data_IF_468234907974
#
_entry.id   IF_468234907974
#
_cell.length_a   1.000
_cell.length_b   1.000
_cell.length_c   1.000
_cell.angle_alpha   90.00
_cell.angle_beta   90.00
_cell.angle_gamma   90.00
#
_symmetry.space_group_name_H-M   'P 1'
#
loop_
_entity.id
_entity.type
_entity.pdbx_description
1 polymer ?
#
# COMPACT_ATOMS: atom_id res chain seq x y z
N UNK A 1 2.46 -10.15 12.59
CA UNK A 1 2.83 -9.26 13.41
C UNK A 1 2.76 -9.44 14.96
N UNK A 2 1.75 -9.45 15.47
CA UNK A 2 1.58 -9.45 16.72
C UNK A 2 1.34 -11.09 17.20
N UNK A 3 0.27 -11.73 16.17
CA UNK A 3 0.19 -12.88 16.43
C UNK A 3 0.62 -13.87 15.66
N UNK A 4 1.04 -14.14 14.15
CA UNK A 4 1.60 -14.80 13.16
C UNK A 4 3.26 -14.05 13.50
N UNK A 5 3.54 -14.66 14.06
CA UNK A 5 5.27 -14.39 14.82
C UNK A 5 6.16 -15.09 14.31
N UNK A 6 6.26 -16.66 13.57
CA UNK A 6 6.84 -17.51 13.59
C UNK A 6 7.86 -17.78 11.56
N UNK A 7 7.24 -16.42 11.35
CA UNK A 7 7.63 -16.09 9.79
C UNK A 7 7.99 -14.71 9.41
N UNK A 8 9.10 -14.39 10.70
CA UNK A 8 9.89 -12.97 10.52
C UNK A 8 10.62 -13.11 9.19
N UNK A 9 10.89 -12.28 8.35
CA UNK A 9 11.69 -12.41 7.62
C UNK A 9 13.29 -12.49 7.88
N UNK A 10 13.31 -11.73 9.24
CA UNK A 10 15.13 -12.34 9.88
C UNK A 10 14.62 -12.97 11.47
N UNK A 11 15.05 -14.22 11.39
CA UNK A 11 15.08 -14.83 12.21
C UNK A 11 15.40 -14.35 13.55
N UNK A 12 16.37 -13.80 13.45
CA UNK A 12 17.36 -13.07 14.82
C UNK A 12 17.09 -11.67 15.03
N UNK A 13 16.67 -11.61 16.50
CA UNK A 13 16.61 -10.39 16.72
C UNK A 13 18.13 -9.30 16.46
N UNK A 14 18.29 -8.68 15.61
CA UNK A 14 19.44 -7.89 15.75
C UNK A 14 19.30 -6.55 16.36
N UNK A 15 19.76 -6.55 17.29
CA UNK A 15 19.52 -5.09 18.22
C UNK A 15 20.27 -3.91 17.85
N UNK A 16 21.20 -4.01 16.73
CA UNK A 16 22.02 -3.12 15.97
C UNK A 16 20.92 -2.66 14.69
N UNK A 17 20.18 -3.70 14.16
CA UNK A 17 19.78 -3.75 13.11
C UNK A 17 18.67 -2.35 13.08
N UNK A 18 18.76 -1.10 12.94
CA UNK A 18 17.89 -0.23 12.36
C UNK A 18 16.51 -0.40 11.96
N UNK A 19 15.49 -0.39 12.16
CA UNK A 19 14.22 -0.36 11.37
C UNK A 19 13.98 -0.06 9.61
N UNK A 20 14.58 -0.87 9.14
CA UNK A 20 14.98 -0.50 7.89
C UNK A 20 13.85 -1.33 7.05
N UNK A 21 13.23 -0.05 6.21
CA UNK A 21 11.88 -0.34 5.84
C UNK A 21 11.74 0.22 4.08
N UNK A 22 10.53 -0.09 3.73
CA UNK A 22 10.18 1.09 2.59
C UNK A 22 9.04 0.75 1.83
N UNK A 23 7.98 1.57 1.53
CA UNK A 23 7.29 1.03 0.78
C UNK A 23 6.81 2.38 -0.81
N UNK A 24 6.66 1.69 -1.77
CA UNK A 24 5.99 2.60 -3.01
C UNK A 24 4.79 2.22 -3.19
N UNK A 25 3.53 3.09 -2.73
CA UNK A 25 2.70 2.88 -3.32
C UNK A 25 2.18 4.03 -4.65
N UNK A 26 1.49 2.99 -5.84
CA UNK A 26 1.46 4.03 -6.81
C UNK A 26 -0.16 3.74 -6.78
N UNK A 27 -0.46 4.97 -7.04
CA UNK A 27 -2.48 5.19 -7.56
C UNK A 27 -2.77 5.60 -8.91
N UNK A 28 -3.67 4.48 -9.16
CA UNK A 28 -3.99 5.04 -10.75
C UNK A 28 -5.64 5.01 -11.01
N UNK A 29 -5.85 5.70 -11.40
CA UNK A 29 -7.72 6.24 -11.81
C UNK A 29 -7.81 6.88 -13.07
N UNK A 30 -8.98 6.19 -13.65
CA UNK A 30 -9.31 7.06 -15.23
C UNK A 30 -10.26 7.95 -14.55
N UNK A 31 -10.24 8.41 -13.34
CA UNK A 31 -11.44 10.06 -13.01
C UNK A 31 -10.54 10.76 -13.56
N UNK A 32 -11.25 12.11 -14.16
CA UNK A 32 -10.61 13.42 -14.17
C UNK A 32 -10.25 14.01 -13.50
N UNK A 33 -9.09 14.06 -13.12
CA UNK A 33 -8.43 14.95 -11.51
C UNK A 33 -7.55 15.83 -12.28
N UNK A 34 -6.95 16.75 -11.63
CA UNK A 34 -5.78 18.00 -12.10
C UNK A 34 -4.85 17.17 -10.66
N UNK A 35 -3.57 18.04 -11.22
CA UNK A 35 -2.57 17.46 -10.08
C UNK A 35 -2.93 18.08 -8.56
N UNK A 36 -3.54 19.12 -8.29
CA UNK A 36 -3.91 18.97 -6.59
C UNK A 36 -4.35 18.02 -6.36
N UNK A 37 -5.86 17.35 -7.07
CA UNK A 37 -6.47 16.78 -6.56
C UNK A 37 -5.67 15.34 -6.14
N UNK A 38 -4.88 14.38 -7.29
CA UNK A 38 -4.32 13.56 -7.79
C UNK A 38 -3.08 13.83 -6.27
N UNK A 39 -2.10 14.71 -5.90
CA UNK A 39 -1.88 15.21 -4.71
C UNK A 39 -2.65 14.36 -3.53
N UNK A 40 -3.53 15.38 -3.40
CA UNK A 40 -4.88 14.98 -2.29
C UNK A 40 -5.23 13.09 -2.48
N UNK A 41 -5.38 12.50 -3.64
CA UNK A 41 -5.30 11.11 -3.92
C UNK A 41 -4.11 10.57 -2.84
N UNK A 42 -2.67 10.63 -3.88
CA UNK A 42 -1.15 10.37 -2.85
C UNK A 42 -1.35 10.29 -1.82
N UNK A 43 -1.67 11.30 -1.08
CA UNK A 43 -1.79 11.61 0.34
C UNK A 43 -2.36 10.41 1.08
N UNK A 44 -3.71 10.02 0.71
CA UNK A 44 -4.22 8.87 1.14
C UNK A 44 -4.35 7.33 1.41
N UNK A 45 -2.88 7.38 0.15
CA UNK A 45 -2.34 6.06 0.44
C UNK A 45 -1.34 5.82 2.11
N UNK A 46 -1.17 6.96 3.06
CA UNK A 46 -1.03 6.41 4.17
C UNK A 46 -1.66 6.32 4.76
N UNK A 47 -3.09 6.18 4.56
CA UNK A 47 -4.33 6.06 5.44
C UNK A 47 -4.15 4.76 5.74
N UNK A 48 -4.47 3.60 4.31
CA UNK A 48 -4.54 2.52 3.76
C UNK A 48 -3.44 1.75 4.46
N UNK A 49 -1.77 2.57 4.14
CA UNK A 49 -0.62 2.29 5.18
C UNK A 49 -1.10 1.88 6.63
N UNK A 50 -1.67 2.73 7.03
CA UNK A 50 -1.61 3.13 8.64
C UNK A 50 -2.71 1.96 9.00
N UNK A 51 -3.69 1.58 8.17
CA UNK A 51 -4.82 0.56 8.71
C UNK A 51 -4.16 -0.95 8.79
N UNK A 52 -3.14 -1.22 8.03
CA UNK A 52 -2.54 -2.28 8.24
C UNK A 52 -0.91 -2.64 8.94
N UNK A 53 -0.91 -0.96 10.22
CA UNK A 53 0.02 -1.09 11.14
C UNK A 53 1.55 -0.58 10.61
N UNK A 54 1.22 0.17 9.61
CA UNK A 54 2.55 0.59 8.95
C UNK A 54 2.87 2.12 9.69
N UNK A 55 3.61 2.47 10.33
CA UNK A 55 3.96 3.47 11.24
C UNK A 55 4.73 4.82 10.52
N UNK A 56 5.48 4.78 9.90
CA UNK A 56 6.69 5.60 8.55
C UNK A 56 7.10 5.59 9.63
N UNK A 57 8.32 4.63 10.27
CA UNK A 57 9.16 4.81 10.92
C UNK A 57 10.86 5.21 10.47
N UNK A 58 11.68 5.60 11.61
CA UNK A 58 12.42 6.87 10.80
C UNK A 58 13.20 6.05 9.46
N UNK A 59 13.40 5.06 9.43
CA UNK A 59 14.47 4.43 8.15
C UNK A 59 13.59 3.70 7.29
N UNK A 60 12.30 3.92 7.42
CA UNK A 60 11.47 3.57 6.29
C UNK A 60 11.38 4.72 5.42
N UNK A 61 11.04 4.05 4.36
CA UNK A 61 11.38 4.97 2.60
C UNK A 61 10.25 4.96 2.51
N UNK A 62 8.90 5.74 2.67
CA UNK A 62 7.34 6.05 2.52
C UNK A 62 7.09 6.79 1.52
N UNK A 63 6.89 6.52 0.32
CA UNK A 63 6.66 6.98 -1.20
C UNK A 63 5.60 6.84 -2.01
N UNK A 64 4.28 8.25 -2.06
CA UNK A 64 3.59 7.59 -2.45
C UNK A 64 3.16 8.50 -4.02
N UNK A 65 2.92 7.85 -5.00
CA UNK A 65 2.26 8.37 -6.39
C UNK A 65 0.96 8.18 -6.54
N UNK A 66 0.46 9.35 -7.48
CA UNK A 66 -1.16 9.01 -7.54
C UNK A 66 -0.90 9.87 -9.55
N UNK A 67 -1.73 9.20 -10.40
CA UNK A 67 -2.04 9.77 -11.74
C UNK A 67 -3.46 9.36 -11.97
N UNK A 68 -3.72 9.92 -13.05
CA UNK A 68 -4.98 9.94 -13.99
C UNK A 68 -4.71 9.57 -15.36
N UNK A 69 -5.50 8.59 -15.98
CA UNK A 69 -5.28 8.04 -17.23
C UNK A 69 -6.50 9.02 -17.89
N UNK A 70 -7.55 9.61 -17.58
CA UNK A 70 -8.40 10.15 -18.07
C UNK A 70 -8.35 11.17 -19.26
N UNK A 71 -7.22 11.78 -19.52
CA UNK A 71 -6.71 12.41 -19.99
C UNK A 71 -5.31 12.23 -20.67
N UNK A 72 -4.96 12.62 -22.08
CA UNK A 72 -3.55 12.98 -22.41
C UNK A 72 -3.08 14.40 -22.28
N UNK A 73 -1.56 14.24 -22.05
CA UNK A 73 -0.84 15.74 -21.93
C UNK A 73 -1.07 16.11 -22.83
N UNK A 74 -1.19 17.42 -22.59
CA UNK A 74 -1.33 18.75 -23.56
C UNK A 74 0.53 18.23 -24.55
N UNK A 75 -0.05 18.74 -25.49
CA UNK A 75 1.34 19.26 -26.51
C UNK A 75 1.87 20.33 -25.90
N UNK A 76 3.06 20.53 -25.64
CA UNK A 76 4.07 21.30 -25.46
C UNK A 76 3.66 22.50 -26.59
N UNK A 77 3.71 23.66 -25.67
CA UNK A 77 3.36 24.96 -26.00
C UNK A 77 1.54 24.91 -26.74
N UNK A 78 1.11 24.12 -26.45
CA UNK A 78 -0.82 24.49 -26.41
C UNK A 78 -1.10 24.71 -25.90
N UNK A 79 -2.34 25.46 -25.82
CA UNK A 79 -3.14 25.96 -24.60
C UNK A 79 -4.46 24.51 -24.73
N UNK A 80 -4.89 24.02 -23.68
CA UNK A 80 -5.58 22.86 -24.03
C UNK A 80 -6.70 23.15 -22.60
N UNK A 81 -8.09 22.43 -22.43
CA UNK A 81 -8.99 22.57 -22.32
C UNK A 81 -8.84 21.21 -21.25
N UNK A 82 -8.87 21.04 -19.73
CA UNK A 82 -8.96 19.84 -19.28
C UNK A 82 -10.24 19.65 -18.37
N UNK A 83 -10.99 18.63 -18.33
CA UNK A 83 -12.09 18.04 -17.68
C UNK A 83 -11.49 17.77 -16.52
N UNK A 84 -11.78 18.03 -14.65
CA UNK A 84 -11.82 17.54 -13.71
C UNK A 84 -13.08 17.26 -12.85
N UNK A 85 -13.18 16.50 -12.04
CA UNK A 85 -13.97 16.36 -11.26
C UNK A 85 -13.76 17.82 -9.83
N UNK A 86 -15.26 17.96 -9.53
CA UNK A 86 -15.37 18.94 -8.22
C UNK A 86 -14.98 18.23 -7.11
N UNK A 87 -14.35 19.22 -5.99
CA UNK A 87 -13.55 19.31 -4.75
C UNK A 87 -14.32 17.91 -4.03
N UNK A 88 -15.72 18.32 -4.03
CA UNK A 88 -17.01 17.55 -3.05
C UNK A 88 -16.87 16.36 -3.63
N UNK A 89 -16.64 15.86 -4.79
CA UNK A 89 -17.60 14.47 -5.50
C UNK A 89 -15.86 13.65 -5.45
N UNK A 90 -14.80 14.16 -4.57
CA UNK A 90 -13.58 13.33 -4.78
C UNK A 90 -13.96 12.01 -3.57
N UNK A 91 -14.85 12.12 -2.80
CA UNK A 91 -14.90 11.40 -1.38
C UNK A 91 -14.74 10.14 -1.50
N UNK A 92 -15.34 9.53 -3.21
CA UNK A 92 -15.79 7.86 -3.32
C UNK A 92 -14.34 7.80 -3.40
N UNK A 93 -13.24 8.53 -4.55
CA UNK A 93 -11.85 8.14 -5.05
C UNK A 93 -10.92 8.15 -3.63
N UNK A 94 -11.49 8.94 -2.93
CA UNK A 94 -10.69 9.13 -1.85
C UNK A 94 -10.77 7.75 -0.64
N UNK A 95 -11.91 7.28 -0.43
CA UNK A 95 -12.55 6.03 0.16
C UNK A 95 -11.25 5.00 -0.41
N UNK A 96 -12.23 4.76 -1.88
CA UNK A 96 -11.86 3.69 -2.52
C UNK A 96 -9.76 3.87 -2.45
N UNK A 97 -9.10 4.53 -2.63
CA UNK A 97 -7.60 4.80 -2.29
C UNK A 97 -7.33 4.21 -1.20
N UNK A 98 -7.84 4.63 -0.46
CA UNK A 98 -7.59 3.58 1.28
C UNK A 98 -7.74 2.51 1.54
N UNK A 99 -9.15 2.09 1.00
CA UNK A 99 -9.40 0.52 0.68
C UNK A 99 -7.94 -0.29 -0.47
N UNK A 100 -8.41 0.34 -1.65
CA UNK A 100 -7.01 -0.24 -2.31
C UNK A 100 -5.75 -0.67 -1.72
N UNK A 101 -4.86 0.81 -1.27
CA UNK A 101 -4.08 0.35 -0.85
C UNK A 101 -4.09 -0.63 0.76
N UNK A 102 -5.03 -0.42 1.27
CA UNK A 102 -4.73 -1.25 2.29
C UNK A 102 -4.94 -3.12 1.97
N UNK A 103 -5.80 -3.05 0.93
CA UNK A 103 -5.76 -4.44 0.51
C UNK A 103 -4.68 -4.71 -0.47
N UNK A 104 -4.14 -4.08 -1.33
CA UNK A 104 -3.18 -3.90 -1.83
C UNK A 104 -1.92 -4.59 -1.22
N UNK A 105 -1.60 -4.14 0.12
CA UNK A 105 -0.23 -4.54 1.26
C UNK A 105 -0.95 -6.43 1.35
N UNK A 106 -2.07 -6.49 1.70
CA UNK A 106 -2.34 -7.91 2.31
C UNK A 106 -2.09 -8.71 1.08
N UNK A 107 -3.04 -8.27 0.11
CA UNK A 107 -2.38 -9.21 -1.05
C UNK A 107 -0.82 -9.36 -1.40
N UNK A 108 0.01 -8.35 -1.35
CA UNK A 108 1.50 -8.51 -1.52
C UNK A 108 1.95 -10.04 -0.47
N UNK A 109 1.18 -9.32 0.76
CA UNK A 109 1.97 -10.58 1.46
C UNK A 109 0.99 -12.28 1.58
N UNK A 110 0.34 -12.05 1.17
CA UNK A 110 -0.84 -13.71 0.91
C UNK A 110 -0.13 -13.66 -0.43
N UNK A 111 0.61 -13.37 -1.25
CA UNK A 111 0.47 -13.77 -3.26
C UNK A 111 2.43 -13.74 -2.85
N UNK A 112 2.84 -13.60 -1.74
CA UNK A 112 4.41 -13.34 -1.66
C UNK A 112 4.56 -15.15 -1.53
N UNK A 113 5.57 -15.39 -1.70
CA UNK A 113 5.98 -17.28 -1.73
C UNK A 113 7.49 -17.27 -0.85
N UNK A 114 8.01 -18.31 -0.28
CA UNK A 114 9.23 -18.07 0.54
C UNK A 114 10.29 -17.88 -0.40
N UNK A 115 11.18 -17.77 0.07
CA UNK A 115 12.76 -16.44 -0.73
C UNK A 115 13.68 -17.14 -0.08
N UNK A 116 15.08 -17.44 -0.34
CA UNK A 116 16.40 -17.82 0.17
C UNK A 116 17.09 -16.35 -0.59
N UNK A 117 17.67 -16.04 0.05
CA UNK A 117 17.86 -14.47 -0.52
C UNK A 117 19.74 -14.90 -0.25
N UNK A 118 20.42 -14.01 -0.25
CA UNK A 118 22.11 -13.51 -0.50
C UNK A 118 22.60 -14.15 1.45
N UNK A 119 23.37 -14.79 1.53
CA UNK A 119 24.59 -14.54 3.12
C UNK A 119 23.35 -15.61 3.87
N UNK A 120 22.63 -16.63 3.39
CA UNK A 120 21.70 -17.30 4.74
C UNK A 120 20.71 -16.91 4.64
N UNK A 121 20.35 -15.44 4.37
CA UNK A 121 18.89 -14.84 4.38
C UNK A 121 17.82 -15.48 4.18
N UNK A 122 16.81 -15.61 5.02
CA UNK A 122 15.59 -16.28 4.26
C UNK A 122 14.32 -15.63 4.53
N UNK A 123 13.26 -15.14 3.55
CA UNK A 123 11.87 -14.83 4.15
C UNK A 123 10.92 -15.87 3.58
N UNK A 124 10.00 -15.86 4.70
CA UNK A 124 8.72 -17.01 4.72
C UNK A 124 7.93 -16.04 4.38
N UNK A 125 7.03 -16.67 3.31
CA UNK A 125 5.61 -16.55 3.02
C UNK A 125 5.01 -16.40 4.39
N UNK A 126 3.23 -15.77 4.53
CA UNK A 126 2.15 -16.05 5.20
C UNK A 126 1.83 -17.43 5.16
N UNK A 127 2.19 -18.29 6.40
CA UNK A 127 0.88 -19.03 6.30
C UNK A 127 -0.68 -18.71 6.21
N UNK A 128 -0.71 -19.13 5.01
CA UNK A 128 -2.42 -19.12 4.85
C UNK A 128 -3.00 -19.89 5.69
N UNK A 129 -3.27 -20.73 6.19
CA UNK A 129 -3.95 -21.93 7.48
C UNK A 129 -3.86 -20.99 8.77
N UNK A 130 -3.00 -20.82 8.99
CA UNK A 130 -2.67 -20.43 10.06
C UNK A 130 -2.84 -18.57 10.32
N UNK A 131 -3.39 -18.16 9.21
CA UNK A 131 -4.00 -17.16 8.50
C UNK A 131 -5.51 -16.93 9.00
N UNK A 132 -6.19 -18.03 8.10
CA UNK A 132 -7.64 -18.00 7.98
C UNK A 132 -7.68 -18.91 9.90
N UNK A 133 -6.96 -19.46 10.26
CA UNK A 133 -7.70 -19.78 11.63
C UNK A 133 -7.80 -18.65 12.64
N UNK A 134 -6.64 -18.07 12.70
CA UNK A 134 -6.82 -16.50 13.38
C UNK A 134 -8.11 -15.61 12.60
N UNK A 135 -7.83 -15.62 11.34
CA UNK A 135 -9.66 -14.28 11.62
C UNK A 135 -10.90 -15.25 11.92
N UNK A 136 -11.15 -16.49 11.67
CA UNK A 136 -11.98 -17.09 12.20
C UNK A 136 -12.01 -16.64 13.67
N UNK A 137 -11.06 -17.21 14.38
CA UNK A 137 -11.01 -16.41 15.65
C UNK A 137 -11.55 -15.34 16.57
N UNK A 138 -11.21 -14.36 15.34
CA UNK A 138 -11.72 -12.93 15.80
C UNK A 138 -13.12 -12.90 15.09
N UNK A 139 -13.47 -13.99 14.83
CA UNK A 139 -15.07 -13.20 13.65
C UNK A 139 -14.82 -12.72 12.42
N UNK A 140 -14.02 -12.70 12.03
CA UNK A 140 -13.64 -11.76 10.59
C UNK A 140 -13.42 -12.77 9.64
N UNK A 141 -13.22 -14.38 9.45
CA UNK A 141 -13.37 -14.59 8.07
C UNK A 141 -14.79 -14.15 7.72
N UNK A 142 -14.45 -14.29 6.51
CA UNK A 142 -16.17 -14.30 5.85
C UNK A 142 -16.71 -15.65 4.84
N UNK A 143 -18.08 -15.71 5.61
CA UNK A 143 -18.37 -17.35 4.51
C UNK A 143 -18.02 -17.65 3.64
#
# INVERSE_FOLDING_TARGET
GQKLRNDRVYSEEDPDANETGSIIIVVATDAPLLPHQLKRLARRAGLGLARVGGTATNGSGDIFIAFSTAQDAPQAGAMASLKALSNDEMSPLINGTVNAVEEAIVNALVGAKDMKGTEGRYAKAIDHEALRALLKQYGRLGE
#
